data_IF_634561193741
#
_entry.id   IF_634561193741
#
_cell.length_a   1.000
_cell.length_b   1.000
_cell.length_c   1.000
_cell.angle_alpha   90.00
_cell.angle_beta   90.00
_cell.angle_gamma   90.00
#
_symmetry.space_group_name_H-M   'P 1'
#
loop_
_entity.id
_entity.type
_entity.pdbx_description
1 polymer ?
#
# COMPACT_ATOMS: atom_id res chain seq x y z
N UNK A 1 12.16 -22.10 63.65
CA UNK A 1 11.74 -21.88 62.39
C UNK A 1 13.45 -21.88 62.27
N UNK A 2 13.90 -22.79 60.96
CA UNK A 2 15.26 -22.51 60.56
C UNK A 2 15.18 -21.63 59.22
N UNK A 3 16.52 -20.66 59.66
CA UNK A 3 16.65 -19.31 59.25
C UNK A 3 16.95 -19.87 57.93
N UNK A 4 17.55 -21.22 57.55
CA UNK A 4 17.62 -21.66 56.19
C UNK A 4 16.81 -21.83 55.16
N UNK A 5 15.58 -22.02 55.79
CA UNK A 5 14.25 -22.42 55.10
C UNK A 5 13.71 -21.51 54.59
N UNK A 6 13.46 -19.85 55.60
CA UNK A 6 12.98 -18.89 54.96
C UNK A 6 13.47 -18.49 54.01
N UNK A 7 14.65 -18.33 54.30
CA UNK A 7 16.01 -17.76 52.66
C UNK A 7 15.96 -18.26 51.16
N UNK A 8 16.11 -19.69 51.63
CA UNK A 8 15.27 -20.31 49.99
C UNK A 8 14.01 -20.63 49.63
N UNK A 9 13.30 -19.96 50.46
CA UNK A 9 11.76 -19.80 50.10
C UNK A 9 11.83 -18.15 49.02
N UNK A 10 12.19 -17.65 49.87
CA UNK A 10 12.17 -16.41 49.55
C UNK A 10 13.04 -16.17 48.31
N UNK A 11 14.00 -16.89 48.46
CA UNK A 11 15.13 -16.80 46.82
C UNK A 11 14.07 -17.30 45.75
N UNK A 12 13.35 -18.43 45.92
CA UNK A 12 12.86 -18.94 45.24
C UNK A 12 11.68 -18.65 44.36
N UNK A 13 10.98 -18.05 45.33
CA UNK A 13 10.12 -16.43 44.83
C UNK A 13 9.96 -15.33 44.33
N UNK A 14 11.54 -14.98 44.23
CA UNK A 14 12.06 -13.88 43.36
C UNK A 14 12.79 -14.24 42.58
N UNK A 15 13.29 -15.72 41.78
CA UNK A 15 13.55 -16.24 40.65
C UNK A 15 12.83 -16.53 39.67
N UNK A 16 11.16 -16.82 40.57
CA UNK A 16 10.07 -17.37 39.45
C UNK A 16 9.40 -15.67 39.18
N UNK A 17 9.34 -14.90 39.86
CA UNK A 17 9.11 -13.34 39.42
C UNK A 17 10.07 -13.28 38.19
N UNK A 18 11.27 -13.26 38.35
CA UNK A 18 12.05 -12.76 37.39
C UNK A 18 11.71 -13.60 36.30
N UNK A 19 11.61 -14.71 36.04
CA UNK A 19 11.03 -15.50 34.66
C UNK A 19 10.29 -14.79 34.19
N UNK A 20 8.99 -14.76 35.18
CA UNK A 20 7.92 -14.29 34.51
C UNK A 20 8.06 -12.56 33.81
N UNK A 21 8.76 -11.92 34.28
CA UNK A 21 8.97 -10.79 33.39
C UNK A 21 9.81 -10.46 32.69
N UNK A 22 10.68 -11.67 32.17
CA UNK A 22 11.54 -11.81 31.14
C UNK A 22 10.97 -12.72 30.05
N UNK A 23 9.99 -13.25 30.32
CA UNK A 23 8.97 -14.39 29.58
C UNK A 23 7.82 -13.18 28.78
N UNK A 24 6.81 -12.55 29.63
CA UNK A 24 6.17 -10.84 29.16
C UNK A 24 7.10 -10.33 28.64
N UNK A 25 8.46 -10.02 28.77
CA UNK A 25 9.52 -8.95 27.74
C UNK A 25 9.22 -9.56 26.49
N UNK A 26 9.88 -10.88 26.65
CA UNK A 26 10.32 -11.49 25.29
C UNK A 26 8.87 -11.77 24.45
N UNK A 27 8.00 -11.91 24.87
CA UNK A 27 6.52 -12.00 24.16
C UNK A 27 6.13 -10.79 23.56
N UNK A 28 6.21 -9.61 24.58
CA UNK A 28 6.07 -8.21 23.68
C UNK A 28 6.91 -7.83 23.02
N UNK A 29 8.08 -8.08 23.18
CA UNK A 29 8.92 -7.96 21.78
C UNK A 29 8.91 -8.85 20.79
N UNK A 30 8.96 -9.80 20.84
CA UNK A 30 7.83 -10.65 19.22
C UNK A 30 6.66 -10.51 18.84
N UNK A 31 5.96 -9.90 19.38
CA UNK A 31 4.76 -9.04 19.11
C UNK A 31 5.18 -8.07 18.53
N UNK A 32 5.35 -7.38 19.24
CA UNK A 32 5.95 -5.97 18.32
C UNK A 32 6.77 -5.99 16.82
N UNK A 33 7.35 -6.85 16.42
CA UNK A 33 8.32 -7.51 15.74
C UNK A 33 7.13 -8.17 14.61
N UNK A 34 6.59 -9.02 14.66
CA UNK A 34 5.40 -9.71 14.27
C UNK A 34 4.44 -8.93 13.55
N UNK A 35 3.71 -7.60 14.19
CA UNK A 35 3.31 -6.33 14.23
C UNK A 35 3.75 -5.67 12.60
N UNK A 36 5.09 -5.13 13.62
CA UNK A 36 5.59 -4.07 12.33
C UNK A 36 5.78 -5.07 11.41
N UNK A 37 6.01 -6.23 11.00
CA UNK A 37 6.39 -6.91 9.46
C UNK A 37 5.10 -7.04 8.79
N UNK A 38 3.83 -7.53 9.56
CA UNK A 38 2.84 -8.13 9.24
C UNK A 38 2.66 -6.57 8.38
N UNK A 39 2.10 -4.93 9.42
CA UNK A 39 1.88 -4.00 8.76
C UNK A 39 2.51 -3.30 7.42
N UNK A 40 3.68 -3.98 7.54
CA UNK A 40 4.70 -3.22 6.33
C UNK A 40 4.42 -4.15 5.11
N UNK A 41 4.26 -5.52 5.37
CA UNK A 41 3.62 -6.20 4.05
C UNK A 41 2.34 -5.84 3.45
N UNK A 42 1.79 -5.38 4.73
CA UNK A 42 0.12 -5.07 3.81
C UNK A 42 0.36 -4.14 3.59
N UNK A 43 0.81 -3.08 3.92
CA UNK A 43 1.44 -1.49 3.42
C UNK A 43 2.25 -1.87 1.88
N UNK A 44 3.02 -2.59 1.93
CA UNK A 44 3.68 -2.73 0.81
C UNK A 44 2.76 -3.75 -0.60
N UNK A 45 1.92 -4.09 0.09
CA UNK A 45 0.83 -5.10 -1.24
C UNK A 45 -0.42 -4.36 -1.67
N UNK A 46 -0.65 -3.36 -0.81
CA UNK A 46 -1.80 -2.14 -1.08
C UNK A 46 -1.24 -0.90 -1.52
N UNK A 47 0.31 -0.91 -1.97
CA UNK A 47 0.70 0.37 -2.69
C UNK A 47 0.78 -0.30 -4.05
N UNK A 48 1.40 -1.40 -3.94
CA UNK A 48 1.69 -2.42 -5.69
C UNK A 48 0.37 -2.62 -5.94
N UNK A 49 -0.42 -2.97 -5.46
CA UNK A 49 -2.12 -3.24 -5.99
C UNK A 49 -2.66 -2.09 -6.74
N UNK A 50 -2.26 -0.87 -6.45
CA UNK A 50 -2.42 0.23 -7.24
C UNK A 50 -1.23 0.93 -8.35
N UNK A 51 -0.56 0.83 -7.98
CA UNK A 51 0.94 1.49 -9.11
C UNK A 51 1.70 0.43 -9.60
N UNK A 52 1.40 -0.38 -9.09
CA UNK A 52 2.41 -2.13 -9.42
C UNK A 52 3.65 -2.14 -8.63
N UNK A 53 4.76 -2.86 -8.44
CA UNK A 53 5.73 -3.02 -7.93
C UNK A 53 7.03 -2.34 -8.08
N UNK A 54 6.78 -2.23 -9.69
CA UNK A 54 7.90 -1.50 -10.30
C UNK A 54 7.21 -1.18 -11.41
N UNK A 55 7.83 0.54 -11.71
CA UNK A 55 7.28 1.63 -12.33
C UNK A 55 8.51 2.28 -13.20
N UNK A 56 8.35 1.95 -14.28
CA UNK A 56 9.16 2.96 -15.29
C UNK A 56 8.24 3.85 -16.01
N UNK A 57 9.23 4.83 -15.77
CA UNK A 57 9.13 6.89 -16.22
C UNK A 57 10.00 7.33 -16.88
N UNK A 58 10.07 7.90 -17.69
CA UNK A 58 10.90 8.94 -18.34
C UNK A 58 11.70 9.94 -17.15
N UNK A 59 13.36 9.72 -17.66
CA UNK A 59 14.37 10.55 -16.25
C UNK A 59 13.71 12.17 -16.77
N UNK A 60 12.78 12.60 -16.69
CA UNK A 60 11.86 13.84 -17.02
C UNK A 60 11.62 14.56 -15.61
N UNK A 61 12.77 15.62 -15.34
CA UNK A 61 12.30 15.97 -13.90
C UNK A 61 11.38 16.79 -13.66
N UNK A 62 10.42 17.09 -14.29
CA UNK A 62 8.71 17.88 -14.67
C UNK A 62 7.78 16.98 -14.45
N UNK A 63 7.93 16.67 -12.87
CA UNK A 63 6.94 15.73 -12.20
C UNK A 63 5.72 16.38 -11.81
N UNK A 64 5.10 17.57 -12.00
CA UNK A 64 4.20 18.32 -11.37
C UNK A 64 2.65 18.61 -13.02
N UNK A 65 3.08 18.41 -13.95
CA UNK A 65 2.04 18.32 -15.18
C UNK A 65 2.00 17.42 -15.73
N UNK A 66 3.05 17.20 -16.92
CA UNK A 66 3.13 15.54 -17.57
C UNK A 66 4.34 14.79 -17.46
N UNK A 67 4.04 13.92 -17.12
CA UNK A 67 5.11 12.92 -17.29
C UNK A 67 5.77 13.03 -18.25
N UNK A 68 6.78 12.44 -19.80
CA UNK A 68 7.21 12.55 -20.79
C UNK A 68 6.53 11.04 -21.18
N UNK A 69 5.62 11.18 -22.08
CA UNK A 69 5.19 9.17 -21.94
C UNK A 69 6.57 8.36 -22.19
N UNK A 70 6.74 7.21 -21.81
CA UNK A 70 7.66 6.16 -22.67
C UNK A 70 7.18 5.77 -23.83
N UNK A 71 7.85 5.19 -24.59
CA UNK A 71 7.56 4.60 -26.20
C UNK A 71 7.62 2.94 -25.38
N UNK A 72 6.18 2.87 -25.93
CA UNK A 72 5.57 1.34 -25.91
C UNK A 72 6.37 -0.09 -26.58
N UNK A 73 7.10 0.43 -28.02
CA UNK A 73 7.71 0.03 -28.96
C UNK A 73 9.55 -0.24 -28.45
N UNK A 74 10.11 0.45 -27.41
CA UNK A 74 11.38 0.81 -27.16
C UNK A 74 12.04 -0.62 -27.03
N UNK A 75 12.97 -1.15 -27.61
CA UNK A 75 13.87 -2.09 -27.51
C UNK A 75 14.54 -2.84 -26.42
N UNK A 76 14.08 -2.33 -25.28
CA UNK A 76 14.58 -2.73 -24.10
C UNK A 76 13.21 -3.55 -23.42
N UNK A 77 11.65 -3.02 -24.35
CA UNK A 77 10.71 -3.80 -23.39
C UNK A 77 10.97 -5.27 -24.00
N UNK A 78 11.82 -6.00 -24.65
CA UNK A 78 11.39 -7.18 -24.99
C UNK A 78 12.62 -8.00 -24.40
N UNK A 79 13.41 -7.33 -23.70
CA UNK A 79 14.44 -7.78 -22.68
C UNK A 79 14.00 -7.94 -21.39
N UNK A 80 13.04 -7.00 -21.40
CA UNK A 80 12.53 -6.70 -19.73
C UNK A 80 10.98 -7.96 -19.57
N UNK A 81 10.41 -8.51 -21.04
CA UNK A 81 9.87 -9.50 -21.26
C UNK A 81 10.04 -10.92 -20.74
N UNK A 82 11.47 -11.25 -20.87
CA UNK A 82 12.25 -12.61 -20.79
C UNK A 82 12.62 -12.59 -19.14
N UNK A 83 12.48 -11.66 -18.90
CA UNK A 83 12.77 -11.44 -17.25
C UNK A 83 11.91 -12.75 -16.29
N UNK A 84 12.42 -13.89 -16.17
CA UNK A 84 11.39 -14.35 -15.23
C UNK A 84 10.95 -14.03 -13.79
N UNK A 85 11.30 -12.96 -13.33
CA UNK A 85 10.74 -11.94 -12.34
C UNK A 85 9.64 -11.32 -12.38
N UNK A 86 9.37 -10.90 -14.09
CA UNK A 86 8.31 -10.07 -14.61
C UNK A 86 7.28 -10.64 -14.55
N UNK A 87 6.06 -10.63 -13.66
CA UNK A 87 4.72 -11.59 -14.29
C UNK A 87 4.14 -10.71 -15.43
N UNK A 88 4.26 -9.29 -15.55
CA UNK A 88 3.05 -8.61 -16.49
C UNK A 88 4.35 -7.02 -16.48
N UNK A 89 4.00 -6.48 -18.54
CA UNK A 89 4.13 -5.12 -18.62
C UNK A 89 2.81 -4.75 -18.61
N UNK A 90 2.31 -3.55 -17.88
CA UNK A 90 0.97 -2.91 -18.38
C UNK A 90 1.12 -1.67 -18.67
N UNK A 91 0.86 -1.26 -19.75
CA UNK A 91 1.15 0.30 -19.48
C UNK A 91 -0.05 0.95 -18.69
N UNK A 92 0.31 1.54 -17.98
CA UNK A 92 -0.41 2.76 -17.75
C UNK A 92 -0.25 4.76 -17.65
N UNK A 93 -1.50 5.10 -17.91
CA UNK A 93 -1.46 7.30 -18.05
C UNK A 93 -1.96 7.30 -16.82
N UNK A 94 -1.55 8.97 -16.02
CA UNK A 94 -1.58 9.08 -15.38
C UNK A 94 -1.97 10.62 -15.24
N UNK A 95 -3.02 11.17 -14.95
CA UNK A 95 -3.24 12.07 -15.22
C UNK A 95 -4.21 13.06 -14.22
N UNK A 96 -3.69 14.52 -13.88
CA UNK A 96 -3.99 14.93 -12.40
C UNK A 96 -5.82 15.68 -13.45
N UNK A 97 -6.50 15.61 -12.47
CA UNK A 97 -7.71 16.46 -13.09
C UNK A 97 -8.31 16.71 -11.88
N UNK A 98 -9.91 16.96 -11.91
CA UNK A 98 -10.43 17.46 -11.09
C UNK A 98 -12.10 17.22 -11.26
N UNK A 99 -12.65 16.70 -11.02
CA UNK A 99 -13.92 15.85 -10.99
C UNK A 99 -15.04 16.96 -10.02
N UNK A 100 -16.07 16.96 -10.91
CA UNK A 100 -17.83 17.71 -10.75
C UNK A 100 -18.86 17.02 -10.36
N UNK A 101 -18.95 16.75 -9.08
CA UNK A 101 -20.63 16.68 -9.27
C UNK A 101 -21.57 17.55 -8.62
N UNK A 102 -22.97 18.13 -9.07
CA UNK A 102 -23.62 19.23 -8.69
C UNK A 102 -22.25 20.20 -8.01
N UNK A 103 -22.23 20.93 -7.37
CA UNK A 103 -21.74 21.57 -6.32
C UNK A 103 -20.57 21.10 -5.48
N UNK A 104 -20.39 19.52 -5.35
CA UNK A 104 -19.09 18.91 -5.00
C UNK A 104 -18.18 18.86 -6.04
N UNK A 105 -17.18 19.74 -5.75
CA UNK A 105 -15.58 19.64 -6.62
C UNK A 105 -14.56 18.91 -5.71
N UNK A 106 -13.94 17.81 -6.68
CA UNK A 106 -12.65 17.10 -5.77
C UNK A 106 -11.54 16.64 -7.14
N UNK A 107 -10.42 17.05 -6.59
CA UNK A 107 -9.08 17.41 -7.22
C UNK A 107 -8.57 15.40 -7.25
N UNK A 108 -8.48 14.74 -7.84
CA UNK A 108 -8.27 13.27 -8.54
C UNK A 108 -7.11 13.11 -9.26
N UNK A 109 -6.89 11.58 -9.14
CA UNK A 109 -5.47 11.55 -10.31
C UNK A 109 -6.51 10.33 -11.38
N UNK A 110 -6.68 10.87 -12.38
CA UNK A 110 -7.50 9.48 -13.38
C UNK A 110 -5.86 8.63 -13.89
N UNK A 111 -6.21 7.27 -13.51
CA UNK A 111 -5.20 5.82 -14.00
C UNK A 111 -6.29 5.44 -15.33
N UNK A 112 -5.45 5.61 -16.20
CA UNK A 112 -5.66 4.89 -17.56
C UNK A 112 -5.20 3.55 -17.54
N UNK A 113 -5.57 2.61 -17.83
CA UNK A 113 -5.62 1.05 -18.43
C UNK A 113 -6.01 0.33 -19.14
N UNK A 114 -5.75 -0.33 -19.80
CA UNK A 114 -5.55 -1.02 -21.03
C UNK A 114 -6.86 -1.84 -20.82
N UNK A 115 -7.26 -2.20 -19.42
CA UNK A 115 -8.00 -3.40 -19.37
C UNK A 115 -9.88 -2.24 -18.78
N UNK A 116 -9.49 -1.23 -19.39
CA UNK A 116 -10.46 -0.03 -18.49
C UNK A 116 -12.12 -0.34 -18.47
N UNK A 117 -12.35 -1.62 -19.28
CA UNK A 117 -13.61 -1.20 -19.74
C UNK A 117 -13.97 -0.29 -20.98
N UNK A 118 -15.57 0.16 -21.20
CA UNK A 118 -16.15 0.97 -22.25
C UNK A 118 -15.19 2.62 -21.89
N UNK A 119 -14.65 2.95 -23.20
CA UNK A 119 -14.56 4.74 -23.09
C UNK A 119 -14.55 6.00 -22.42
N UNK A 120 -15.99 5.29 -22.09
CA UNK A 120 -17.06 6.06 -21.26
C UNK A 120 -16.84 5.95 -19.85
N UNK A 121 -16.62 4.88 -19.44
CA UNK A 121 -16.98 4.30 -17.74
C UNK A 121 -15.31 4.56 -17.25
N UNK A 122 -16.08 4.99 -16.23
CA UNK A 122 -15.05 5.09 -14.89
C UNK A 122 -14.97 3.97 -12.89
N UNK A 123 -14.06 3.38 -13.24
CA UNK A 123 -14.13 2.86 -11.46
C UNK A 123 -13.88 4.20 -10.66
N UNK A 124 -14.97 4.19 -9.48
CA UNK A 124 -14.40 5.24 -8.68
C UNK A 124 -14.32 4.65 -7.25
N UNK A 125 -13.23 5.22 -6.63
CA UNK A 125 -12.93 4.23 -5.22
C UNK A 125 -14.07 4.75 -4.28
N UNK A 126 -14.99 3.84 -3.25
CA UNK A 126 -16.37 4.42 -2.38
C UNK A 126 -16.14 5.41 -1.77
N UNK A 127 -15.05 5.69 -1.03
CA UNK A 127 -14.75 6.67 -0.28
C UNK A 127 -15.31 8.02 -1.26
N UNK A 128 -14.37 8.17 -2.38
CA UNK A 128 -14.60 9.51 -3.02
C UNK A 128 -16.02 9.35 -3.74
N UNK A 129 -17.12 8.35 -4.17
CA UNK A 129 -18.30 8.30 -4.20
C UNK A 129 -19.33 8.50 -3.14
N UNK A 130 -18.98 8.41 -2.03
CA UNK A 130 -19.71 8.44 -1.05
C UNK A 130 -19.41 10.67 -0.83
N UNK A 131 -18.12 10.69 -0.75
CA UNK A 131 -17.46 12.39 -1.25
C UNK A 131 -18.85 13.05 -1.85
N UNK A 132 -18.62 12.87 -3.18
CA UNK A 132 -18.92 13.09 -4.15
C UNK A 132 -20.32 13.01 -4.20
N UNK A 133 -21.30 12.34 -4.02
CA UNK A 133 -22.81 11.85 -3.73
C UNK A 133 -22.85 11.05 -5.06
N UNK A 134 -21.94 9.84 -5.35
CA UNK A 134 -22.57 9.51 -6.62
C UNK A 134 -22.73 7.82 -6.51
N UNK A 135 -23.76 7.23 -7.27
CA UNK A 135 -24.26 6.29 -7.57
C UNK A 135 -23.79 5.07 -8.67
N UNK A 136 -23.98 4.28 -8.81
CA UNK A 136 -23.61 2.94 -9.78
C UNK A 136 -24.53 3.98 -11.00
N UNK A 137 -23.62 3.82 -11.90
CA UNK A 137 -24.70 4.73 -13.07
C UNK A 137 -24.78 6.04 -13.21
N UNK A 138 -24.68 6.86 -12.45
CA UNK A 138 -24.51 8.50 -12.15
C UNK A 138 -22.97 8.97 -13.00
N UNK A 139 -23.64 10.07 -13.77
CA UNK A 139 -23.00 10.86 -14.82
C UNK A 139 -22.05 11.78 -13.87
N UNK A 140 -20.29 11.52 -14.14
CA UNK A 140 -19.47 12.91 -13.51
C UNK A 140 -19.42 13.73 -14.23
N UNK A 141 -18.80 14.70 -14.22
CA UNK A 141 -17.86 15.90 -14.87
C UNK A 141 -16.44 15.72 -15.03
N UNK A 142 -15.38 15.13 -15.52
CA UNK A 142 -14.06 15.71 -15.50
C UNK A 142 -13.38 16.39 -16.04
N UNK A 143 -12.86 17.11 -15.72
CA UNK A 143 -11.95 18.46 -16.18
C UNK A 143 -10.46 18.23 -16.08
#
# INVERSE_FOLDING_TARGET
>A
MNASSFISHKLRFQGRIAVVTIAIASFIMILSVAVSSGFRKELRNGIASISGDIRLTSPDLNYINESSPIRSDASYMASLDSLEEISSIVPAIYRAGIVKNGSNIHGVLFKGTPDGGDSLQVSVPRRLADILGLNEGDGLTAY
#
